data_IF_450367012184
#
_entry.id   IF_450367012184
#
_cell.length_a   1.000
_cell.length_b   1.000
_cell.length_c   1.000
_cell.angle_alpha   90.00
_cell.angle_beta   90.00
_cell.angle_gamma   90.00
#
_symmetry.space_group_name_H-M   'P 1'
#
loop_
_entity.id
_entity.type
_entity.pdbx_description
1 polymer ?
#
# COMPACT_ATOMS: atom_id res chain seq x y z
N UNK A 1 50.03 37.56 -29.45
CA UNK A 1 49.79 36.24 -29.02
C UNK A 1 48.73 35.96 -28.09
N UNK A 2 47.71 35.79 -28.24
CA UNK A 2 46.79 35.08 -27.41
C UNK A 2 46.68 33.97 -27.11
N UNK A 3 46.66 33.33 -25.95
CA UNK A 3 46.31 31.90 -25.58
C UNK A 3 45.20 31.94 -25.18
N UNK A 4 43.90 31.05 -26.01
CA UNK A 4 42.84 30.63 -25.38
C UNK A 4 43.45 29.42 -24.61
N UNK A 5 42.63 29.22 -22.86
CA UNK A 5 42.33 28.55 -22.46
C UNK A 5 40.93 27.60 -22.61
N UNK A 6 41.09 26.88 -23.52
CA UNK A 6 39.74 25.99 -23.31
C UNK A 6 39.39 24.98 -21.86
N UNK A 7 38.70 25.33 -21.50
CA UNK A 7 38.14 24.75 -19.94
C UNK A 7 36.93 23.76 -20.14
N UNK A 8 37.95 22.53 -20.46
CA UNK A 8 36.47 21.36 -20.85
C UNK A 8 36.11 20.67 -19.56
N UNK A 9 34.54 21.63 -19.62
CA UNK A 9 33.80 20.89 -18.86
C UNK A 9 33.52 19.68 -18.74
N UNK A 10 34.17 18.52 -18.28
CA UNK A 10 33.80 16.96 -17.66
C UNK A 10 32.50 17.17 -16.72
N UNK A 11 31.27 16.98 -17.00
CA UNK A 11 29.87 16.64 -16.95
C UNK A 11 30.23 15.38 -15.97
N UNK A 12 30.59 14.90 -14.92
CA UNK A 12 30.64 13.76 -14.27
C UNK A 12 29.24 13.39 -14.00
N UNK A 13 28.50 12.38 -14.77
CA UNK A 13 27.66 11.15 -15.38
C UNK A 13 27.87 10.67 -13.76
N UNK A 14 27.68 10.79 -12.48
CA UNK A 14 27.39 10.25 -10.93
C UNK A 14 26.09 8.81 -11.99
N UNK A 15 26.74 7.85 -11.82
CA UNK A 15 25.98 6.77 -12.05
C UNK A 15 25.55 6.29 -10.82
N UNK A 16 24.24 6.67 -10.49
CA UNK A 16 23.84 6.46 -9.26
C UNK A 16 23.63 4.61 -9.37
N UNK A 17 24.29 3.89 -8.50
CA UNK A 17 24.43 2.36 -8.47
C UNK A 17 22.38 1.83 -8.27
N UNK A 18 22.17 2.14 -9.44
CA UNK A 18 20.52 1.30 -9.59
C UNK A 18 20.64 -0.11 -8.29
N UNK A 19 19.87 -0.22 -7.10
CA UNK A 19 19.93 -0.81 -5.99
C UNK A 19 18.75 -1.72 -6.53
N UNK A 20 19.24 -2.88 -6.98
CA UNK A 20 18.09 -4.16 -6.99
C UNK A 20 17.42 -4.00 -6.02
N UNK A 21 16.04 -4.01 -6.48
CA UNK A 21 14.95 -3.91 -5.66
C UNK A 21 14.75 -4.90 -4.17
N UNK A 22 15.27 -6.39 -4.59
CA UNK A 22 15.84 -7.72 -3.47
C UNK A 22 16.92 -7.64 -3.64
N UNK A 23 17.31 -8.53 -2.28
CA UNK A 23 18.82 -9.34 -2.42
C UNK A 23 18.53 -10.36 -3.48
N UNK A 24 19.77 -9.76 -4.68
CA UNK A 24 20.32 -11.29 -5.86
C UNK A 24 19.41 -11.06 -7.29
N UNK A 25 18.65 -9.37 -7.15
CA UNK A 25 18.01 -9.47 -8.10
C UNK A 25 19.27 -9.06 -9.29
N UNK A 26 18.91 -9.22 -10.84
CA UNK A 26 19.67 -8.69 -11.49
C UNK A 26 19.01 -7.68 -12.60
N UNK A 27 19.51 -6.37 -12.23
CA UNK A 27 18.52 -4.92 -12.91
C UNK A 27 19.30 -5.21 -14.27
N UNK A 28 17.70 -5.45 -14.92
CA UNK A 28 17.60 -4.80 -16.32
C UNK A 28 16.93 -3.88 -17.06
N UNK A 29 17.94 -2.57 -17.19
CA UNK A 29 16.53 -1.36 -17.37
C UNK A 29 15.42 -1.09 -18.60
N UNK A 30 15.77 -2.18 -19.76
CA UNK A 30 15.32 -2.33 -20.64
C UNK A 30 14.39 -2.70 -20.29
N UNK A 31 13.99 -4.20 -19.51
CA UNK A 31 13.09 -5.02 -19.25
C UNK A 31 12.14 -4.05 -18.31
N UNK A 32 12.64 -3.61 -17.41
CA UNK A 32 11.77 -2.88 -16.42
C UNK A 32 11.17 -1.23 -17.36
N UNK A 33 11.89 -0.84 -18.18
CA UNK A 33 10.63 0.14 -18.80
C UNK A 33 9.59 -0.28 -19.56
N UNK A 34 10.05 -1.12 -20.35
CA UNK A 34 8.97 -2.29 -20.89
C UNK A 34 8.00 -2.22 -19.90
N UNK A 35 8.15 -3.38 -18.90
CA UNK A 35 7.33 -3.56 -17.61
C UNK A 35 6.66 -2.29 -17.01
N UNK A 36 7.08 -1.32 -16.47
CA UNK A 36 6.62 -0.14 -16.36
C UNK A 36 5.84 0.90 -17.61
N UNK A 37 6.11 0.72 -18.78
CA UNK A 37 4.97 0.79 -19.88
C UNK A 37 3.39 -0.15 -20.38
N UNK A 38 3.93 -1.09 -19.81
CA UNK A 38 3.15 -1.94 -19.93
C UNK A 38 1.73 -2.35 -18.37
N UNK A 39 2.79 -1.66 -17.26
CA UNK A 39 1.14 -1.45 -15.95
C UNK A 39 0.91 -0.55 -16.40
N UNK A 40 1.58 0.37 -16.61
CA UNK A 40 0.58 1.76 -16.69
C UNK A 40 -0.66 1.73 -17.79
N UNK A 41 -0.26 0.55 -18.65
CA UNK A 41 -1.15 0.68 -19.59
C UNK A 41 -2.87 0.22 -19.61
N UNK A 42 -2.51 -0.98 -18.59
CA UNK A 42 -3.40 -1.68 -18.19
C UNK A 42 -4.07 -0.68 -17.56
N UNK A 43 -3.07 -0.15 -16.09
CA UNK A 43 -4.08 0.54 -15.55
C UNK A 43 -4.77 1.74 -15.71
N UNK A 44 -4.08 2.15 -16.98
CA UNK A 44 -4.84 3.68 -17.80
C UNK A 44 -6.42 2.67 -18.09
N UNK A 45 -6.59 1.67 -18.48
CA UNK A 45 -8.07 1.39 -19.18
C UNK A 45 -8.78 1.21 -17.32
N UNK A 46 -8.10 0.47 -16.74
CA UNK A 46 -8.97 0.34 -15.50
C UNK A 46 -9.30 2.18 -14.78
N UNK A 47 -8.43 2.66 -14.41
CA UNK A 47 -9.01 4.24 -14.85
C UNK A 47 -9.85 4.87 -15.33
N UNK A 48 -9.92 4.88 -16.53
CA UNK A 48 -10.94 5.24 -17.88
C UNK A 48 -12.28 4.61 -17.32
N UNK A 49 -12.12 3.43 -16.90
CA UNK A 49 -13.38 2.50 -16.47
C UNK A 49 -14.07 2.65 -14.98
N UNK A 50 -13.07 3.50 -14.03
CA UNK A 50 -13.56 3.78 -12.73
C UNK A 50 -13.70 5.50 -12.68
N UNK A 51 -13.14 6.04 -13.47
CA UNK A 51 -13.75 6.95 -14.09
C UNK A 51 -15.93 7.46 -14.66
N UNK A 52 -15.44 6.36 -15.22
CA UNK A 52 -16.94 6.10 -15.72
C UNK A 52 -18.13 5.54 -15.04
N UNK A 53 -17.49 5.31 -13.96
CA UNK A 53 -18.44 4.78 -13.01
C UNK A 53 -18.70 6.07 -12.00
N UNK A 54 -18.20 6.67 -11.76
CA UNK A 54 -17.76 8.01 -10.96
C UNK A 54 -19.34 9.03 -11.09
N UNK A 55 -19.93 9.00 -12.24
CA UNK A 55 -21.27 9.71 -12.17
C UNK A 55 -22.37 8.74 -12.19
N UNK A 56 -22.26 7.63 -11.64
CA UNK A 56 -23.16 7.05 -11.16
C UNK A 56 -24.49 7.24 -9.73
N UNK A 57 -25.37 6.99 -9.57
CA UNK A 57 -26.06 7.72 -8.26
C UNK A 57 -25.87 6.39 -7.27
N UNK A 58 -25.79 5.19 -7.70
CA UNK A 58 -25.40 4.22 -6.79
C UNK A 58 -23.38 4.36 -5.93
N UNK A 59 -23.29 4.86 -7.02
CA UNK A 59 -21.69 5.27 -6.42
C UNK A 59 -21.52 6.25 -5.55
N UNK A 60 -22.08 7.35 -6.19
CA UNK A 60 -22.54 8.79 -5.04
C UNK A 60 -22.87 8.08 -3.47
N UNK A 61 -23.88 7.00 -3.83
CA UNK A 61 -25.06 6.35 -2.58
C UNK A 61 -23.60 6.17 -1.61
N UNK A 62 -23.03 5.08 -2.43
CA UNK A 62 -21.66 4.46 -1.64
C UNK A 62 -20.11 5.41 -1.20
N UNK A 63 -20.25 6.50 -1.74
CA UNK A 63 -19.14 7.82 -1.36
C UNK A 63 -19.86 8.06 -0.04
N UNK A 64 -21.24 8.37 0.39
CA UNK A 64 -21.35 8.93 1.25
C UNK A 64 -21.66 7.96 2.13
N UNK A 65 -22.28 6.24 1.86
CA UNK A 65 -21.91 5.38 2.94
C UNK A 65 -20.79 5.26 3.64
N UNK A 66 -19.48 5.34 3.08
CA UNK A 66 -18.22 5.57 3.16
C UNK A 66 -17.42 6.71 3.75
N UNK A 67 -18.25 8.07 3.38
CA UNK A 67 -17.92 9.09 4.67
C UNK A 67 -18.44 8.71 5.58
N UNK A 68 -19.74 8.75 5.81
CA UNK A 68 -20.10 8.14 7.57
C UNK A 68 -19.50 6.79 8.08
N UNK A 69 -19.36 5.80 7.32
CA UNK A 69 -18.19 4.81 8.01
C UNK A 69 -17.28 5.43 8.74
N UNK A 70 -16.36 5.86 7.88
CA UNK A 70 -15.02 6.25 8.37
C UNK A 70 -15.13 7.23 9.97
N UNK A 71 -16.03 7.70 9.18
CA UNK A 71 -16.48 9.12 10.56
C UNK A 71 -16.76 8.17 11.90
N UNK A 72 -17.42 7.06 11.76
CA UNK A 72 -18.04 6.52 12.89
C UNK A 72 -17.19 5.53 13.56
N UNK A 73 -16.10 4.78 12.47
CA UNK A 73 -14.83 3.87 12.87
C UNK A 73 -13.80 5.15 13.25
N UNK A 74 -13.59 6.35 13.05
CA UNK A 74 -12.58 7.15 13.69
C UNK A 74 -13.02 7.55 14.99
N UNK A 75 -13.96 7.97 15.05
CA UNK A 75 -14.83 8.17 16.74
C UNK A 75 -14.63 7.00 17.79
N UNK A 76 -15.21 5.92 17.21
CA UNK A 76 -15.19 4.40 17.90
C UNK A 76 -13.90 4.64 18.26
N UNK A 77 -12.06 4.43 17.33
CA UNK A 77 -11.14 4.45 17.79
C UNK A 77 -10.45 5.29 18.36
N UNK A 78 -11.36 6.39 18.73
CA UNK A 78 -10.85 7.26 19.56
C UNK A 78 -11.51 7.14 20.77
N UNK A 79 -12.51 6.90 21.09
CA UNK A 79 -12.89 6.54 22.27
C UNK A 79 -12.58 4.99 23.27
N UNK A 80 -12.12 3.97 22.15
CA UNK A 80 -11.32 3.31 22.48
C UNK A 80 -10.21 3.12 23.37
N UNK A 81 -9.72 4.06 22.78
CA UNK A 81 -8.25 4.92 23.14
C UNK A 81 -8.32 6.03 24.50
N UNK A 82 -9.68 6.39 24.83
CA UNK A 82 -9.77 7.72 25.88
C UNK A 82 -9.15 8.74 25.49
N UNK A 83 -8.87 9.01 23.83
CA UNK A 83 -8.54 10.25 23.57
C UNK A 83 -9.79 11.35 23.55
N UNK A 84 -10.21 12.08 24.54
CA UNK A 84 -10.68 13.32 24.26
C UNK A 84 -10.71 14.64 23.97
N UNK A 85 -9.17 14.59 23.47
CA UNK A 85 -8.31 15.92 22.80
C UNK A 85 -9.26 16.45 21.65
N UNK A 86 -9.47 17.64 21.65
CA UNK A 86 -9.85 18.71 20.70
C UNK A 86 -9.51 19.42 19.67
N UNK A 87 -7.88 18.81 19.57
CA UNK A 87 -7.06 19.31 18.12
C UNK A 87 -5.72 19.10 18.26
N UNK A 88 -5.63 18.84 16.47
CA UNK A 88 -4.28 18.51 15.98
C UNK A 88 -3.70 19.48 14.86
N UNK A 89 -2.25 19.50 15.07
CA UNK A 89 -2.28 20.34 13.67
C UNK A 89 -0.75 19.30 13.32
N UNK A 90 -0.14 19.24 12.17
CA UNK A 90 0.89 20.35 11.59
C UNK A 90 0.92 19.82 9.92
N UNK A 91 1.90 20.70 9.30
CA UNK A 91 2.19 20.98 7.78
C UNK A 91 2.99 20.58 7.11
N UNK A 92 3.26 19.98 5.73
CA UNK A 92 4.30 20.53 4.95
C UNK A 92 4.37 19.53 3.46
N UNK A 93 5.28 19.97 2.07
CA UNK A 93 4.62 20.45 1.34
C UNK A 93 5.71 20.16 -0.11
N UNK A 94 6.02 19.07 -0.81
CA UNK A 94 6.65 19.23 -2.37
C UNK A 94 6.63 18.65 -3.40
N UNK A 95 6.03 19.11 -4.67
CA UNK A 95 5.69 19.06 -5.82
C UNK A 95 6.34 18.25 -7.17
N UNK A 96 5.20 17.10 -7.31
CA UNK A 96 4.83 16.54 -8.35
C UNK A 96 5.24 15.12 -8.95
N UNK A 97 5.71 14.14 -8.96
CA UNK A 97 6.11 13.19 -7.89
C UNK A 97 5.41 14.21 -7.35
N UNK A 98 6.07 15.07 -7.70
CA UNK A 98 5.69 16.38 -7.55
C UNK A 98 4.28 16.56 -7.93
N UNK A 99 3.33 16.26 -7.80
CA UNK A 99 2.01 16.34 -8.38
C UNK A 99 1.20 15.50 -7.00
N UNK A 100 1.81 14.25 -6.89
CA UNK A 100 1.09 13.72 -5.85
C UNK A 100 1.92 13.39 -4.12
N UNK A 101 2.98 13.81 -4.55
CA UNK A 101 3.92 13.89 -3.39
C UNK A 101 3.96 15.34 -3.05
N UNK A 102 3.28 16.54 -3.55
CA UNK A 102 2.65 17.93 -3.07
C UNK A 102 1.59 17.99 -2.95
N UNK A 103 0.34 17.09 -3.28
CA UNK A 103 -0.72 17.00 -2.41
C UNK A 103 -0.75 16.06 -1.27
N UNK A 104 -0.83 16.73 -0.06
CA UNK A 104 -0.85 16.09 1.63
C UNK A 104 -2.02 14.91 1.44
N UNK A 105 -1.69 13.92 2.02
CA UNK A 105 -2.38 12.49 1.91
C UNK A 105 -2.82 12.51 3.63
N UNK A 106 -1.97 14.03 4.01
CA UNK A 106 -2.36 13.67 5.82
C UNK A 106 -3.70 14.71 5.79
N UNK A 107 -5.33 14.35 6.46
CA UNK A 107 -6.25 15.13 6.51
C UNK A 107 -6.43 15.24 8.06
N UNK A 108 -5.41 15.20 8.89
CA UNK A 108 -5.30 15.36 9.91
C UNK A 108 -5.00 17.42 10.56
N UNK A 109 -4.33 17.65 8.62
CA UNK A 109 -3.64 18.86 9.15
C UNK A 109 -4.40 19.93 8.16
N UNK A 110 -5.49 19.57 7.13
CA UNK A 110 -5.63 20.07 6.64
C UNK A 110 -6.52 21.52 6.75
N UNK A 111 -7.26 21.43 7.40
CA UNK A 111 -8.15 22.10 8.40
C UNK A 111 -7.80 21.67 9.88
N UNK A 112 -8.54 22.86 10.79
CA UNK A 112 -8.56 22.42 12.32
C UNK A 112 -9.31 21.84 12.86
N UNK A 113 -9.66 20.18 12.65
CA UNK A 113 -10.66 19.61 13.17
C UNK A 113 -10.80 19.68 14.07
N UNK A 114 -12.15 20.31 14.59
CA UNK A 114 -12.89 20.08 15.59
C UNK A 114 -14.10 19.19 15.75
N UNK A 115 -14.79 19.23 16.66
CA UNK A 115 -15.89 18.45 16.57
C UNK A 115 -17.25 18.93 16.02
N UNK A 116 -16.98 20.25 15.42
CA UNK A 116 -17.86 20.30 14.27
C UNK A 116 -17.26 19.99 12.50
N UNK A 117 -15.92 20.24 12.35
CA UNK A 117 -15.55 20.00 11.18
C UNK A 117 -16.66 18.99 10.58
N UNK A 118 -17.11 19.66 9.21
CA UNK A 118 -18.05 18.45 8.62
C UNK A 118 -17.21 16.77 7.97
N UNK A 119 -17.68 15.78 8.26
CA UNK A 119 -16.86 14.74 7.82
C UNK A 119 -17.02 14.58 6.49
N UNK A 120 -17.62 14.80 5.67
CA UNK A 120 -17.11 15.10 4.19
C UNK A 120 -16.10 16.28 3.82
N UNK A 121 -15.70 17.27 4.40
CA UNK A 121 -14.10 17.86 4.18
C UNK A 121 -13.12 16.61 4.59
N UNK A 122 -13.36 15.98 5.95
CA UNK A 122 -12.20 14.66 6.66
C UNK A 122 -12.37 13.76 5.50
N UNK A 123 -13.19 12.93 5.41
CA UNK A 123 -12.96 11.82 4.11
C UNK A 123 -13.96 11.78 2.79
N UNK A 124 -14.09 13.12 2.53
CA UNK A 124 -14.68 13.21 1.14
C UNK A 124 -14.26 13.48 0.00
N UNK A 125 -13.16 13.66 0.13
CA UNK A 125 -12.09 13.84 -0.83
C UNK A 125 -12.01 12.54 -2.00
N UNK A 126 -12.42 13.03 -3.01
CA UNK A 126 -12.08 12.04 -4.16
C UNK A 126 -10.69 11.29 -4.42
N UNK A 127 -10.62 10.57 -3.82
CA UNK A 127 -9.27 9.66 -3.67
C UNK A 127 -9.46 8.46 -4.02
N UNK A 128 -10.71 7.49 -4.76
CA UNK A 128 -10.59 6.46 -5.57
C UNK A 128 -9.77 6.46 -6.55
N UNK A 129 -8.57 5.65 -6.54
CA UNK A 129 -7.42 5.25 -7.19
C UNK A 129 -7.41 3.58 -7.80
N UNK A 130 -7.24 3.94 -8.93
CA UNK A 130 -6.86 2.39 -9.27
C UNK A 130 -5.33 2.48 -8.96
N UNK A 131 -4.99 1.94 -7.84
CA UNK A 131 -3.52 1.47 -7.83
C UNK A 131 -2.96 0.93 -9.30
N UNK A 132 -2.04 1.20 -9.96
CA UNK A 132 -1.51 -0.05 -10.82
C UNK A 132 -0.65 -1.33 -10.22
N UNK A 133 -1.80 -1.86 -11.08
CA UNK A 133 -1.60 -3.23 -10.81
C UNK A 133 0.14 -3.93 -10.54
N UNK A 134 0.26 -4.58 -10.28
CA UNK A 134 1.31 -5.46 -10.53
C UNK A 134 2.48 -5.24 -10.05
N UNK A 135 2.98 -4.37 -8.72
CA UNK A 135 4.53 -4.12 -8.67
C UNK A 135 5.47 -5.39 -8.93
N UNK A 136 4.55 -6.06 -7.85
CA UNK A 136 5.22 -7.57 -7.79
C UNK A 136 4.68 -8.04 -6.15
N UNK A 137 5.06 -9.18 -6.59
CA UNK A 137 4.76 -9.92 -5.61
C UNK A 137 5.37 -10.19 -4.20
N UNK A 138 6.50 -9.94 -4.38
CA UNK A 138 7.77 -9.65 -3.17
C UNK A 138 8.08 -11.05 -2.64
N UNK A 139 9.28 -11.41 -1.90
CA UNK A 139 9.65 -12.52 -1.62
C UNK A 139 9.35 -12.96 -0.48
N UNK A 140 7.72 -12.33 0.00
CA UNK A 140 7.17 -12.51 1.50
C UNK A 140 5.80 -12.89 1.26
N UNK A 141 5.24 -12.96 0.41
CA UNK A 141 3.64 -13.46 0.24
C UNK A 141 3.75 -14.54 0.70
N UNK A 142 2.39 -15.10 1.55
CA UNK A 142 2.66 -16.52 2.12
C UNK A 142 0.72 -16.67 1.96
N UNK A 143 0.69 -18.03 1.20
CA UNK A 143 -0.33 -18.26 0.36
C UNK A 143 -1.66 -19.22 1.98
N UNK A 144 -2.87 -18.74 1.81
CA UNK A 144 -3.17 -19.58 3.43
C UNK A 144 -3.32 -18.98 4.46
N UNK A 145 -2.71 -17.75 4.43
CA UNK A 145 -2.77 -17.28 5.87
C UNK A 145 -4.00 -17.01 6.52
N UNK A 146 -3.86 -16.57 7.43
CA UNK A 146 -5.31 -16.29 8.58
C UNK A 146 -6.22 -15.35 8.35
N UNK A 147 -7.45 -15.52 8.12
CA UNK A 147 -8.39 -14.77 8.43
C UNK A 147 -8.46 -14.12 9.35
N UNK A 148 -8.06 -12.85 9.82
CA UNK A 148 -8.06 -12.21 10.87
C UNK A 148 -8.59 -10.47 10.67
N UNK A 149 -8.67 -9.96 11.25
CA UNK A 149 -8.35 -7.92 11.16
C UNK A 149 -7.79 -7.68 11.92
N UNK A 150 -7.30 -8.49 13.54
CA UNK A 150 -5.90 -8.02 14.06
C UNK A 150 -4.75 -8.68 14.18
N UNK A 151 -3.89 -7.37 13.51
CA UNK A 151 -2.49 -8.83 12.65
C UNK A 151 -1.24 -8.21 13.75
N UNK A 152 -1.53 -7.68 14.72
CA UNK A 152 -0.10 -6.58 15.27
C UNK A 152 0.43 -7.93 16.47
N UNK A 153 -0.23 -8.78 16.72
CA UNK A 153 0.23 -9.85 17.58
C UNK A 153 1.07 -9.65 19.16
N UNK A 154 0.82 -8.18 19.33
CA UNK A 154 1.53 -7.82 20.66
C UNK A 154 2.78 -6.99 20.07
N UNK A 155 3.41 -6.80 19.13
CA UNK A 155 4.53 -5.60 18.57
C UNK A 155 4.35 -4.28 18.82
N UNK A 156 5.15 -3.90 19.38
CA UNK A 156 5.27 -2.30 19.30
C UNK A 156 5.49 -1.93 18.05
N UNK A 157 5.06 -0.44 18.10
CA UNK A 157 4.84 0.21 16.67
C UNK A 157 4.04 1.25 16.70
N UNK A 158 3.54 2.20 15.63
CA UNK A 158 2.50 3.01 15.82
C UNK A 158 1.62 2.28 15.55
N UNK A 159 0.43 2.37 16.24
CA UNK A 159 -1.11 1.55 15.86
C UNK A 159 -1.39 1.96 14.51
N UNK A 160 -2.02 1.34 13.60
CA UNK A 160 -2.60 1.50 12.62
C UNK A 160 -4.01 1.05 12.15
N UNK A 161 -5.02 1.74 11.96
CA UNK A 161 -6.24 0.88 11.23
C UNK A 161 -6.28 0.97 9.99
N UNK A 162 -6.07 0.18 9.18
CA UNK A 162 -6.46 0.35 7.73
C UNK A 162 -7.72 -0.20 7.38
N UNK A 163 -8.41 0.73 6.70
CA UNK A 163 -9.45 0.69 5.72
C UNK A 163 -9.59 0.32 4.52
N UNK A 164 -9.82 -0.42 3.56
CA UNK A 164 -9.35 -0.50 1.97
C UNK A 164 -10.37 -0.85 1.62
N UNK A 165 -11.20 -0.05 0.74
CA UNK A 165 -12.33 -0.11 -0.20
C UNK A 165 -12.36 -0.71 -1.69
N UNK A 166 -12.99 -1.24 -2.19
CA UNK A 166 -12.66 -2.23 -3.23
C UNK A 166 -13.65 -1.87 -4.03
N UNK A 167 -13.57 -2.11 -5.54
CA UNK A 167 -14.60 -1.47 -6.76
C UNK A 167 -14.38 -1.98 -7.86
N UNK A 168 -15.35 -3.23 -8.40
CA UNK A 168 -14.79 -3.64 -9.83
C UNK A 168 -15.44 -2.39 -10.67
N UNK A 169 -14.26 -2.32 -11.41
CA UNK A 169 -14.38 -1.33 -12.27
C UNK A 169 -14.97 -1.69 -13.54
N UNK A 170 -15.30 -2.96 -13.86
CA UNK A 170 -16.29 -3.69 -14.90
C UNK A 170 -18.12 -3.39 -14.66
N UNK A 171 -18.24 -3.34 -13.72
CA UNK A 171 -19.66 -3.21 -12.71
C UNK A 171 -19.74 -2.12 -12.28
N UNK A 172 -19.04 -1.25 -12.05
CA UNK A 172 -18.93 -0.13 -10.83
C UNK A 172 -19.59 -0.60 -9.32
N UNK A 173 -19.64 -1.58 -8.98
CA UNK A 173 -20.44 -2.20 -7.59
C UNK A 173 -18.85 -2.71 -6.95
N UNK A 174 -19.43 -2.80 -5.52
CA UNK A 174 -18.79 -3.51 -4.44
C UNK A 174 -17.55 -4.76 -5.09
N UNK A 175 -16.55 -5.03 -5.06
CA UNK A 175 -16.37 -6.02 -5.41
C UNK A 175 -15.99 -7.09 -3.97
N UNK A 176 -16.86 -8.08 -4.44
CA UNK A 176 -16.61 -9.62 -3.27
C UNK A 176 -15.44 -10.43 -3.72
N UNK A 177 -14.03 -9.65 -2.49
CA UNK A 177 -12.64 -10.56 -2.29
C UNK A 177 -12.59 -11.36 -1.44
N UNK A 178 -11.44 -11.65 -1.14
CA UNK A 178 -10.49 -12.13 0.25
C UNK A 178 -9.43 -11.02 -0.24
N UNK A 179 -9.18 -9.93 0.83
CA UNK A 179 -7.88 -9.02 0.70
C UNK A 179 -6.77 -10.08 1.57
N UNK A 180 -5.34 -9.86 1.09
CA UNK A 180 -4.60 -10.31 1.91
C UNK A 180 -3.42 -9.14 1.75
N UNK A 181 -3.18 -9.40 3.11
CA UNK A 181 -2.31 -7.86 3.51
C UNK A 181 -0.77 -8.64 4.09
N UNK A 182 0.17 -7.90 3.89
CA UNK A 182 1.64 -8.19 4.51
C UNK A 182 2.49 -6.95 4.44
N UNK A 183 3.03 -6.55 5.57
CA UNK A 183 4.02 -5.60 5.82
C UNK A 183 5.64 -5.92 6.77
N UNK A 184 6.79 -5.15 6.74
CA UNK A 184 7.78 -4.83 7.48
C UNK A 184 7.25 -4.25 9.04
N UNK A 185 7.45 -5.13 10.47
CA UNK A 185 7.84 -4.56 11.40
C UNK A 185 8.47 -3.53 11.53
N UNK A 186 7.96 -2.67 12.48
CA UNK A 186 9.11 -1.37 12.77
C UNK A 186 10.21 -1.85 13.10
N UNK A 187 10.63 -3.41 13.76
CA UNK A 187 11.81 -3.68 14.01
C UNK A 187 13.00 -4.25 12.52
N UNK A 188 12.53 -4.35 11.26
CA UNK A 188 13.17 -4.55 10.28
C UNK A 188 14.32 -4.07 10.48
N UNK A 189 15.52 -4.70 9.94
CA UNK A 189 17.04 -4.62 10.07
C UNK A 189 17.48 -4.28 11.56
N UNK A 190 17.24 -4.57 12.39
CA UNK A 190 17.45 -4.19 13.73
C UNK A 190 17.52 -5.67 14.68
N UNK A 191 16.62 -6.45 14.42
CA UNK A 191 16.63 -7.75 14.59
C UNK A 191 16.13 -8.86 13.81
N UNK A 192 16.86 -10.06 13.79
CA UNK A 192 16.13 -11.52 13.34
C UNK A 192 14.62 -11.40 13.56
N UNK A 193 14.09 -11.22 15.21
CA UNK A 193 12.69 -11.38 15.54
C UNK A 193 11.65 -10.20 15.11
N UNK A 194 12.69 -8.29 14.23
CA UNK A 194 11.98 -7.97 13.68
C UNK A 194 11.67 -7.88 12.10
N UNK A 195 11.85 -8.48 11.69
CA UNK A 195 11.60 -9.30 10.11
C UNK A 195 10.74 -10.28 10.07
N UNK A 196 9.61 -9.57 9.50
CA UNK A 196 8.45 -10.51 9.10
C UNK A 196 9.07 -11.59 8.18
N UNK A 197 9.83 -12.40 8.03
CA UNK A 197 9.83 -13.27 7.30
C UNK A 197 8.74 -14.82 6.95
N UNK A 198 8.77 -15.41 6.41
CA UNK A 198 8.16 -16.46 5.98
C UNK A 198 7.54 -17.48 6.91
N UNK A 199 8.21 -17.68 8.24
CA UNK A 199 8.06 -18.34 9.49
C UNK A 199 7.31 -17.32 10.26
N UNK A 200 6.81 -15.94 9.96
CA UNK A 200 6.30 -14.89 10.70
C UNK A 200 5.03 -14.97 10.45
N UNK A 201 4.15 -14.60 11.81
CA UNK A 201 2.40 -14.89 11.03
C UNK A 201 2.00 -12.59 11.41
N UNK A 202 2.71 -12.30 12.37
CA UNK A 202 2.41 -11.34 12.68
C UNK A 202 2.72 -9.83 11.60
N UNK A 203 1.78 -8.83 11.34
CA UNK A 203 2.02 -8.35 10.25
C UNK A 203 0.79 -8.85 8.71
N UNK A 204 0.52 -9.87 9.47
CA UNK A 204 -0.49 -11.05 8.01
C UNK A 204 -1.58 -11.13 8.28
N UNK A 205 -2.47 -10.96 7.15
CA UNK A 205 -3.48 -11.37 7.54
C UNK A 205 -4.74 -11.20 6.29
N UNK A 206 -5.57 -11.95 5.93
CA UNK A 206 -6.53 -12.13 4.99
C UNK A 206 -8.19 -11.59 5.88
N UNK A 207 -8.84 -10.88 4.85
CA UNK A 207 -10.41 -10.38 5.49
C UNK A 207 -10.79 -10.68 3.93
N UNK A 208 -12.46 -11.29 3.94
CA UNK A 208 -13.24 -11.42 3.18
C UNK A 208 -13.93 -9.32 3.03
N UNK A 209 -14.27 -9.00 1.99
CA UNK A 209 -14.79 -7.85 1.82
C UNK A 209 -16.36 -7.65 2.20
N UNK A 210 -16.50 -6.43 3.34
CA UNK A 210 -18.06 -6.76 3.29
C UNK A 210 -18.97 -5.99 2.17
N UNK A 211 -20.16 -6.04 2.51
CA UNK A 211 -21.15 -5.84 1.44
C UNK A 211 -21.32 -4.26 0.13
N UNK A 212 -19.94 -3.37 1.11
CA UNK A 212 -19.73 -1.80 0.59
C UNK A 212 -18.55 -2.42 0.12
N UNK A 213 -18.10 -3.44 0.02
CA UNK A 213 -16.82 -3.98 -0.45
C UNK A 213 -15.22 -3.72 0.12
N UNK A 214 -15.64 -3.24 1.47
CA UNK A 214 -14.36 -3.32 2.53
C UNK A 214 -13.80 -4.06 3.25
N UNK A 215 -12.82 -3.85 3.45
CA UNK A 215 -12.05 -4.67 4.79
C UNK A 215 -11.44 -3.75 5.49
N UNK A 216 -11.19 -4.39 6.82
CA UNK A 216 -10.69 -3.52 7.75
C UNK A 216 -9.71 -4.16 8.69
N UNK A 217 -8.21 -3.75 9.06
CA UNK A 217 -7.25 -4.33 9.47
C UNK A 217 -6.48 -3.56 10.50
N UNK A 218 -6.21 -4.41 11.49
CA UNK A 218 -5.69 -3.12 12.75
C UNK A 218 -4.11 -3.82 13.09
N UNK A 219 -3.12 -2.87 12.53
CA UNK A 219 -1.63 -3.35 12.16
C UNK A 219 -1.08 -2.33 12.79
N UNK A 220 0.09 -2.45 12.28
CA UNK A 220 1.05 -1.08 12.41
C UNK A 220 1.81 -0.63 11.37
N UNK A 221 2.00 0.69 11.22
CA UNK A 221 2.81 1.05 10.25
C UNK A 221 4.14 0.34 9.84
N UNK A 222 4.35 0.22 8.69
CA UNK A 222 5.33 -0.84 8.57
C UNK A 222 6.81 -0.07 8.82
N UNK A 223 7.80 -0.53 8.80
CA UNK A 223 9.46 -0.87 8.81
C UNK A 223 9.70 -0.71 7.72
N UNK A 224 10.89 0.04 7.55
CA UNK A 224 11.81 0.01 6.40
C UNK A 224 12.84 -0.55 6.33
N UNK A 225 13.00 -1.14 5.02
CA UNK A 225 14.04 -1.91 4.73
C UNK A 225 15.30 -1.37 3.60
N UNK A 226 16.09 -2.11 2.94
CA UNK A 226 17.33 -1.64 2.13
C UNK A 226 16.95 -1.66 1.13
N UNK A 227 16.69 -0.95 0.11
CA UNK A 227 16.02 -0.28 -1.80
C UNK A 227 14.94 0.12 -1.66
N UNK A 228 13.56 0.17 -0.55
CA UNK A 228 12.50 -0.01 -0.75
C UNK A 228 11.79 1.21 0.19
N UNK A 229 10.92 2.22 -0.32
CA UNK A 229 9.88 3.23 0.00
C UNK A 229 8.92 2.26 1.32
N UNK A 230 9.01 2.89 2.12
CA UNK A 230 7.68 1.96 3.26
C UNK A 230 6.52 2.16 2.72
N UNK A 231 5.99 0.41 2.72
CA UNK A 231 4.39 0.29 1.86
C UNK A 231 3.86 -0.70 2.61
N UNK A 232 2.62 -1.00 2.29
CA UNK A 232 1.98 -2.00 2.53
C UNK A 232 1.76 -3.20 1.12
N UNK A 233 1.72 -4.12 1.18
CA UNK A 233 1.36 -5.49 -0.07
C UNK A 233 0.28 -5.62 0.45
N UNK A 234 -0.73 -5.59 -0.64
CA UNK A 234 -2.00 -5.96 -1.07
C UNK A 234 -2.40 -6.74 -2.00
N UNK A 235 -3.03 -7.93 -1.89
CA UNK A 235 -3.59 -9.23 -2.61
C UNK A 235 -5.06 -8.99 -2.88
N UNK A 236 -5.68 -8.54 -3.75
CA UNK A 236 -6.97 -9.49 -3.86
C UNK A 236 -7.44 -10.57 -4.96
N UNK A 237 -7.59 -11.85 -4.13
CA UNK A 237 -8.17 -12.84 -4.12
C UNK A 237 -9.74 -13.30 -5.11
N UNK A 238 -10.09 -13.70 -5.83
CA UNK A 238 -11.06 -13.56 -6.70
C UNK A 238 -12.21 -15.13 -6.27
N UNK A 239 -12.50 -15.52 -6.09
CA UNK A 239 -13.35 -16.66 -6.40
C UNK A 239 -12.95 -17.92 -5.32
N UNK A 240 -12.14 -17.35 -3.59
CA UNK A 240 -11.22 -18.15 -3.13
C UNK A 240 -12.46 -18.94 -2.16
N UNK A 241 -12.13 -19.52 -1.17
CA UNK A 241 -13.10 -21.11 -0.42
C UNK A 241 -12.54 -20.26 0.83
N UNK A 242 -13.42 -19.84 1.76
CA UNK A 242 -12.71 -19.88 3.21
C UNK A 242 -12.98 -20.71 3.74
N UNK A 243 -11.72 -21.56 4.48
CA UNK A 243 -11.41 -23.09 5.08
C UNK A 243 -12.29 -22.61 6.57
N UNK A 244 -12.89 -23.74 7.04
CA UNK A 244 -13.00 -24.25 8.79
C UNK A 244 -11.78 -23.90 9.38
N UNK A 245 -10.74 -24.11 9.27
CA UNK A 245 -9.26 -23.98 10.28
C UNK A 245 -8.92 -22.42 9.99
N UNK A 246 -9.89 -21.53 9.48
CA UNK A 246 -9.76 -19.82 9.08
C UNK A 246 -8.83 -19.78 8.28
N UNK A 247 -8.34 -20.40 7.78
CA UNK A 247 -7.50 -19.94 6.27
C UNK A 247 -8.61 -20.12 4.42
N UNK A 248 -7.97 -19.56 3.79
CA UNK A 248 -9.19 -19.65 2.34
C UNK A 248 -8.10 -20.75 1.63
N UNK A 249 -8.31 -21.14 0.15
CA UNK A 249 -8.02 -22.10 -0.83
C UNK A 249 -8.72 -21.86 -2.05
N UNK A 250 -7.65 -21.94 -3.22
CA UNK A 250 -8.71 -21.80 -4.22
C UNK A 250 -8.95 -20.12 -4.88
N UNK A 251 -9.45 -20.25 -6.10
CA UNK A 251 -10.02 -18.57 -6.81
C UNK A 251 -8.72 -18.32 -7.50
N UNK A 252 -8.68 -16.92 -7.87
CA UNK A 252 -7.05 -16.21 -8.53
C UNK A 252 -7.20 -14.95 -8.00
N UNK A 253 -6.24 -14.70 -8.24
CA UNK A 253 -5.38 -13.24 -7.66
C UNK A 253 -5.93 -12.23 -9.10
N UNK A 254 -6.88 -11.16 -8.90
CA UNK A 254 -7.40 -10.05 -9.73
C UNK A 254 -6.41 -9.18 -9.33
N UNK A 255 -5.52 -8.84 -8.54
CA UNK A 255 -5.11 -7.59 -8.32
C UNK A 255 -3.73 -7.95 -6.97
N UNK A 256 -2.57 -7.32 -7.36
CA UNK A 256 -1.56 -7.73 -6.37
C UNK A 256 -0.78 -6.07 -6.83
N UNK A 257 -0.80 -5.27 -5.74
CA UNK A 257 -0.27 -3.79 -5.61
C UNK A 257 0.29 -3.46 -4.06
N UNK A 258 1.23 -2.37 -4.02
CA UNK A 258 1.67 -2.13 -3.23
C UNK A 258 1.37 -0.56 -2.80
N UNK A 259 0.49 -0.33 -1.51
CA UNK A 259 0.18 0.86 -1.44
C UNK A 259 1.28 1.58 -0.28
N UNK A 260 1.15 3.08 -0.57
CA UNK A 260 2.78 3.71 -0.18
C UNK A 260 1.92 5.03 0.71
N UNK A 261 3.46 5.47 1.72
CA UNK A 261 2.32 6.56 2.75
C UNK A 261 3.48 7.88 1.61
N UNK A 262 2.67 8.75 2.74
CA UNK A 262 3.36 10.16 2.32
C UNK A 262 4.98 10.48 2.95
N UNK A 263 5.99 10.94 2.19
CA UNK A 263 7.15 10.96 2.49
C UNK A 263 7.09 11.94 4.08
N UNK A 264 6.50 12.44 4.54
CA UNK A 264 6.36 13.71 5.80
C UNK A 264 5.64 12.93 7.11
N UNK A 265 5.06 11.78 6.33
CA UNK A 265 4.94 10.73 7.46
C UNK A 265 5.79 9.80 7.75
N UNK A 266 6.12 9.19 7.08
CA UNK A 266 7.37 8.39 7.38
C UNK A 266 8.25 8.84 7.67
N UNK A 267 8.41 9.87 7.49
CA UNK A 267 9.66 11.09 8.58
C UNK A 267 9.56 10.69 9.72
N UNK A 268 8.50 11.40 9.99
CA UNK A 268 7.85 11.15 11.28
C UNK A 268 7.85 10.15 12.12
N UNK A 269 7.25 8.95 11.59
CA UNK A 269 7.24 7.77 12.24
C UNK A 269 8.64 7.36 12.59
N UNK A 270 9.91 7.57 11.54
CA UNK A 270 11.33 6.74 11.79
C UNK A 270 11.73 7.79 12.41
N UNK A 271 11.24 8.84 13.13
CA UNK A 271 11.52 9.66 14.27
C UNK A 271 11.41 8.90 15.50
N UNK A 272 10.60 8.24 15.63
CA UNK A 272 9.84 7.44 16.79
C UNK A 272 10.53 5.65 16.87
N UNK A 273 10.26 5.86 18.45
CA UNK A 273 10.57 4.25 18.75
C UNK A 273 9.29 3.46 18.44
N UNK A 274 9.79 2.14 17.89
CA UNK A 274 10.85 1.63 17.91
C UNK A 274 11.94 1.61 16.47
N UNK A 275 10.87 2.47 15.43
CA UNK A 275 11.52 2.74 14.28
C UNK A 275 12.93 3.31 14.29
N UNK A 276 13.44 3.80 14.95
CA UNK A 276 14.28 5.05 15.14
C UNK A 276 15.68 4.01 15.69
N UNK A 277 15.61 3.46 15.78
CA UNK A 277 16.42 2.29 16.36
C UNK A 277 16.86 1.31 15.03
N UNK A 278 16.31 1.41 13.83
CA UNK A 278 16.74 0.99 12.49
C UNK A 278 17.91 1.59 12.14
N UNK A 279 18.88 0.74 11.59
CA UNK A 279 20.50 1.51 11.02
C UNK A 279 20.25 1.21 9.59
N UNK A 280 19.31 0.93 9.11
CA UNK A 280 19.55 0.40 7.83
C UNK A 280 19.15 1.70 6.68
N UNK A 281 19.63 2.49 5.72
CA UNK A 281 19.65 3.43 5.03
C UNK A 281 18.21 3.46 4.44
N UNK A 282 17.49 5.02 4.75
CA UNK A 282 16.37 5.28 4.18
C UNK A 282 16.10 5.20 2.64
N UNK A 283 15.42 4.49 2.28
CA UNK A 283 14.88 4.90 0.75
C UNK A 283 13.79 5.87 0.35
N UNK A 284 13.86 6.93 0.02
CA UNK A 284 12.70 7.84 0.13
C UNK A 284 11.36 7.44 -1.02
N UNK A 285 10.69 7.72 -0.98
CA UNK A 285 9.68 7.37 -1.90
C UNK A 285 9.71 7.80 -3.26
N UNK A 286 10.73 8.87 -3.55
CA UNK A 286 11.24 9.41 -4.63
C UNK A 286 12.64 8.64 -5.49
N UNK A 287 12.89 7.59 -4.74
CA UNK A 287 14.14 7.17 -4.99
C UNK A 287 13.34 5.24 -5.34
N UNK A 288 12.24 4.87 -4.42
CA UNK A 288 12.15 3.58 -4.85
C UNK A 288 11.53 3.70 -5.91
N UNK A 289 11.59 2.68 -6.88
CA UNK A 289 11.30 2.65 -8.14
C UNK A 289 10.03 1.89 -8.19
N UNK A 290 9.45 1.09 -7.38
CA UNK A 290 7.95 1.12 -7.24
C UNK A 290 6.97 2.10 -7.06
N UNK A 291 7.30 2.49 -5.92
CA UNK A 291 6.54 4.26 -6.18
C UNK A 291 6.39 4.87 -7.52
N UNK A 292 7.41 5.21 -8.09
CA UNK A 292 7.32 5.32 -9.36
C UNK A 292 6.36 4.66 -10.56
N UNK A 293 6.54 3.18 -10.20
CA UNK A 293 5.44 2.41 -11.05
C UNK A 293 4.40 2.34 -10.42
N UNK A 294 3.69 2.50 -9.14
CA UNK A 294 2.20 2.82 -8.89
C UNK A 294 2.26 4.40 -9.20
N UNK A 295 2.95 5.75 -9.60
CA UNK A 295 3.27 7.37 -9.43
C UNK A 295 2.26 6.97 -11.12
N UNK A 296 1.12 7.19 -11.48
CA UNK A 296 1.21 8.34 -12.87
C UNK A 296 0.47 9.52 -12.73
N UNK A 297 0.02 10.51 -13.71
CA UNK A 297 -0.61 11.36 -13.57
C UNK A 297 -2.19 11.06 -13.20
N UNK A 298 -2.27 9.65 -13.34
CA UNK A 298 -3.94 9.61 -12.91
C UNK A 298 -4.22 8.25 -11.52
N UNK A 299 -2.75 8.26 -10.96
CA UNK A 299 -2.59 7.29 -9.91
C UNK A 299 -1.87 7.80 -9.12
N UNK A 300 -2.80 7.74 -7.93
CA UNK A 300 -2.29 8.30 -6.57
C UNK A 300 -1.76 7.05 -5.81
N UNK A 301 -0.45 6.50 -6.10
CA UNK A 301 -0.30 5.59 -4.49
C UNK A 301 -0.16 5.48 -3.39
N UNK A 302 -0.49 6.61 -2.44
CA UNK A 302 -0.52 7.03 -1.33
C UNK A 302 -1.91 6.99 -0.69
N UNK A 303 -1.55 6.83 0.60
CA UNK A 303 -2.86 6.09 1.52
C UNK A 303 -3.21 7.17 1.93
N UNK A 304 -4.50 7.48 1.84
CA UNK A 304 -5.33 8.73 2.67
C UNK A 304 -5.08 8.54 4.38
N UNK A 305 -4.50 9.29 6.06
CA UNK A 305 -4.74 9.02 6.74
C UNK A 305 -5.56 10.55 7.30
N UNK A 306 -5.44 10.22 8.95
CA UNK A 306 -5.60 11.06 10.06
C UNK A 306 -5.16 10.75 11.12
N UNK A 307 -4.51 11.15 12.15
CA UNK A 307 -3.90 10.96 13.43
C UNK A 307 -5.11 11.08 14.13
N UNK A 308 -4.90 9.79 14.87
CA UNK A 308 -6.34 9.37 16.35
C UNK A 308 -6.07 10.53 17.57
N UNK A 309 -5.11 10.72 17.66
CA UNK A 309 -4.55 12.27 18.82
C UNK A 309 -3.67 12.34 18.68
N UNK A 310 -2.91 13.26 19.59
CA UNK A 310 -1.28 14.18 19.78
C UNK A 310 -0.76 12.89 19.91
N UNK A 311 0.06 12.85 18.57
CA UNK A 311 1.36 12.01 18.93
C UNK A 311 0.79 10.70 17.96
N UNK A 312 2.03 10.08 17.59
CA UNK A 312 2.04 8.91 16.81
C UNK A 312 1.45 7.64 17.40
N UNK A 313 1.86 7.71 18.47
CA UNK A 313 1.10 6.66 19.94
C UNK A 313 0.15 6.46 19.69
N UNK A 314 -0.65 7.81 19.87
CA UNK A 314 -2.10 7.54 19.64
C UNK A 314 -2.90 6.67 18.60
N UNK A 315 -2.13 6.12 17.36
CA UNK A 315 -2.25 5.77 16.36
C UNK A 315 -2.90 6.04 15.19
N UNK A 316 -2.73 5.89 14.00
CA UNK A 316 -3.38 6.79 12.76
C UNK A 316 -4.77 5.74 12.31
N UNK A 317 -5.57 6.42 11.29
CA UNK A 317 -6.62 6.08 10.75
C UNK A 317 -6.50 6.00 9.10
N UNK A 318 -6.05 5.15 8.34
CA UNK A 318 -5.61 5.01 6.92
C UNK A 318 -6.25 4.39 6.10
N UNK A 319 -6.67 5.11 5.15
CA UNK A 319 -7.54 4.40 3.70
C UNK A 319 -7.37 4.89 2.37
N UNK A 320 -7.82 3.93 1.28
CA UNK A 320 -7.73 3.74 0.34
C UNK A 320 -9.16 3.07 -0.09
N UNK A 321 -9.35 3.73 -1.73
CA UNK A 321 -10.35 3.05 -2.30
C UNK A 321 -9.82 3.13 -3.46
N UNK A 322 -10.15 1.46 -4.07
CA UNK A 322 -9.12 0.90 -5.15
C UNK A 322 -10.02 0.60 -6.11
N UNK A 323 -10.14 0.70 -7.26
CA UNK A 323 -10.86 0.39 -8.30
C UNK A 323 -9.86 -1.13 -9.13
N UNK A 324 -10.45 -1.81 -9.00
CA UNK A 324 -9.49 -3.02 -9.74
C UNK A 324 -10.90 -3.97 -10.90
N UNK A 325 -9.86 -4.39 -11.64
CA UNK A 325 -10.44 -5.65 -12.58
C UNK A 325 -10.71 -6.84 -12.30
N UNK A 326 -11.84 -7.32 -11.70
CA UNK A 326 -12.23 -8.59 -10.48
C UNK A 326 -12.23 -9.43 -11.90
N UNK A 327 -11.93 -9.27 -13.76
CA UNK A 327 -11.94 -10.19 -14.14
C UNK A 327 -10.41 -10.77 -14.77
N UNK A 328 -9.53 -9.77 -13.92
CA UNK A 328 -8.15 -9.89 -14.31
C UNK A 328 -7.66 -11.23 -13.56
N UNK A 329 -6.58 -12.01 -14.38
CA UNK A 329 -6.11 -13.28 -13.89
C UNK A 329 -4.50 -12.54 -13.49
N UNK A 330 -3.65 -12.55 -12.31
CA UNK A 330 -2.64 -12.64 -11.95
C UNK A 330 -1.94 -13.65 -11.31
N UNK A 331 -2.25 -14.86 -11.45
CA UNK A 331 -1.46 -15.58 -10.78
C UNK A 331 -0.29 -16.26 -11.00
N UNK A 332 0.03 -15.98 -12.52
CA UNK A 332 1.45 -16.30 -12.99
C UNK A 332 2.30 -15.20 -12.18
N UNK A 333 2.16 -13.78 -11.51
CA UNK A 333 2.96 -13.24 -11.04
C UNK A 333 2.75 -13.22 -10.23
N UNK A 334 1.68 -13.56 -9.11
CA UNK A 334 1.27 -13.85 -7.68
C UNK A 334 1.76 -14.92 -7.03
N UNK A 335 3.26 -15.66 -7.09
CA UNK A 335 3.44 -17.15 -7.01
C UNK A 335 4.06 -16.55 -5.34
N UNK A 336 3.30 -17.28 -4.86
CA UNK A 336 3.96 -17.17 -3.69
C UNK A 336 5.16 -17.81 -2.63
N UNK A 337 6.12 -17.27 -1.77
CA UNK A 337 6.61 -18.01 -1.05
C UNK A 337 7.04 -19.21 -0.72
N UNK A 338 6.01 -19.48 0.58
CA UNK A 338 5.40 -19.95 1.43
C UNK A 338 4.12 -20.11 1.29
N UNK A 339 4.11 -21.60 2.07
CA UNK A 339 2.55 -21.38 2.44
C UNK A 339 2.25 -22.17 3.64
N UNK A 340 1.44 -21.37 4.34
CA UNK A 340 1.03 -21.72 5.72
C UNK A 340 0.40 -22.82 5.91
N UNK A 341 0.93 -23.69 6.69
CA UNK A 341 -0.31 -24.86 7.36
C UNK A 341 0.24 -25.27 9.09
N UNK A 342 -1.19 -25.40 9.97
CA UNK A 342 -1.25 -26.28 11.22
C UNK A 342 0.04 -26.65 11.50
N UNK A 343 0.98 -26.69 12.46
CA UNK A 343 1.92 -27.47 12.78
C UNK A 343 3.32 -26.88 11.33
N UNK A 344 3.53 -26.23 10.88
CA UNK A 344 4.00 -25.55 10.06
C UNK A 344 4.31 -25.73 8.68
N UNK A 345 4.51 -24.24 8.28
CA UNK A 345 4.15 -24.42 6.67
C UNK A 345 5.53 -24.67 6.13
N UNK A 346 5.51 -24.71 4.48
CA UNK A 346 6.54 -24.74 3.67
C UNK A 346 6.76 -23.79 2.69
N UNK A 347 8.26 -23.88 2.91
CA UNK A 347 8.78 -22.64 1.44
C UNK A 347 8.30 -23.47 0.07
N UNK A 348 7.77 -22.63 -0.81
CA UNK A 348 7.75 -23.12 -1.86
C UNK A 348 8.82 -23.21 -2.65
N UNK A 349 9.37 -24.23 -3.45
CA UNK A 349 10.62 -24.56 -4.14
C UNK A 349 10.41 -24.17 -5.50
N UNK A 350 9.39 -23.66 -6.36
CA UNK A 350 9.08 -22.97 -7.53
C UNK A 350 9.07 -21.55 -7.26
N UNK A 351 8.70 -20.63 -6.38
CA UNK A 351 9.11 -19.45 -5.99
C UNK A 351 9.89 -18.77 -7.25
N UNK A 352 9.36 -18.27 -8.02
CA UNK A 352 10.12 -16.80 -8.83
C UNK A 352 9.27 -15.79 -8.25
N UNK A 353 10.25 -14.70 -8.35
CA UNK A 353 9.71 -13.09 -8.07
C UNK A 353 10.03 -12.58 -9.45
N UNK A 354 8.60 -12.37 -9.50
CA UNK A 354 8.24 -11.61 -10.88
C UNK A 354 7.70 -9.76 -10.78
N UNK A 355 8.45 -9.14 -11.50
CA UNK A 355 8.24 -8.05 -11.60
C UNK A 355 6.95 -7.71 -12.57
N UNK A 356 5.93 -7.14 -12.70
CA UNK A 356 5.05 -7.59 -13.69
C UNK A 356 5.18 -6.60 -14.79
N UNK A 357 5.32 -6.71 -15.74
CA UNK A 357 5.93 -6.03 -17.32
C UNK A 357 4.98 -6.57 -18.69
N UNK A 358 5.09 -8.05 -18.44
CA UNK A 358 4.24 -8.46 -19.99
C UNK A 358 2.76 -9.32 -18.87
N UNK A 359 1.70 -8.81 -19.62
CA UNK A 359 0.38 -9.63 -19.00
C UNK A 359 0.99 -10.82 -19.53
N UNK A 360 0.17 -11.87 -18.67
CA UNK A 360 0.39 -13.40 -19.22
C UNK A 360 -0.17 -13.88 -20.32
N UNK A 361 0.62 -14.42 -20.70
CA UNK A 361 0.14 -15.34 -22.14
C UNK A 361 -1.42 -15.50 -22.21
N UNK A 362 -2.08 -15.10 -22.92
CA UNK A 362 -3.80 -15.02 -23.07
C UNK A 362 -3.91 -16.73 -22.78
N UNK A 363 -4.35 -17.24 -22.10
CA UNK A 363 -4.88 -18.55 -22.41
C UNK A 363 -5.75 -18.70 -23.40
N UNK A 364 -5.62 -19.32 -24.16
CA UNK A 364 -6.85 -19.64 -25.37
C UNK A 364 -8.06 -20.41 -24.42
#
# INVERSE_FOLDING_TARGET
MAFKLLAALTVGLSLSSMVASHPGEKFDKRAHMEELANGHAVADVNSRALEACQARPEVKARKERAIARRAATFERLRQERDLNDATFLHRRDAASFRKWAAQSHDFTGKLQYDKNTPVEEVFGANTSCTLAPDNANGPYFVYQEHIRQDVVEGLKGVPMHLELQFIDVNTCEPAELLIDIWSRGAYSGVSAAGQSGLASTYLRGVQPTDKDGVVNFDTLFPGHYEGRATHQHIIAHVNSTVLDNGTYTGGHVAHLSQLFFDQALRDAVEATAPYNANKIPLTTNLRDMFTGYAASPKYDPFANYVALGQGLDKGLFVWAELGINTKANWDYYATYASVWKEGGGYNNPKFNMYIVGTPPPSHG
#
